data_IF_001432125523
#
_entry.id   IF_001432125523
#
_cell.length_a   1.000
_cell.length_b   1.000
_cell.length_c   1.000
_cell.angle_alpha   90.00
_cell.angle_beta   90.00
_cell.angle_gamma   90.00
#
_symmetry.space_group_name_H-M   'P 1'
#
loop_
_entity.id
_entity.type
_entity.pdbx_description
1 polymer ?
#
# COMPACT_ATOMS: atom_id res chain seq x y z
N UNK A 1 -38.95 -26.19 37.06
CA UNK A 1 -37.37 -26.02 37.66
C UNK A 1 -37.54 -25.61 36.17
N UNK A 2 -36.99 -24.60 35.28
CA UNK A 2 -36.29 -24.05 34.42
C UNK A 2 -35.36 -23.31 35.10
N UNK A 3 -34.21 -23.93 34.37
CA UNK A 3 -33.05 -23.14 34.53
C UNK A 3 -32.40 -21.91 33.31
N UNK A 4 -31.85 -20.95 34.68
CA UNK A 4 -32.10 -19.52 34.28
C UNK A 4 -30.17 -19.04 33.52
N UNK A 5 -29.86 -19.50 32.48
CA UNK A 5 -28.65 -19.18 31.85
C UNK A 5 -28.60 -19.29 29.89
N UNK A 6 -29.75 -18.38 29.57
CA UNK A 6 -29.51 -17.68 28.10
C UNK A 6 -29.84 -16.27 27.89
N UNK A 7 -29.60 -15.40 29.27
CA UNK A 7 -29.23 -14.22 28.46
C UNK A 7 -28.38 -13.71 29.50
N UNK A 8 -27.12 -13.42 28.10
CA UNK A 8 -26.24 -12.78 27.97
C UNK A 8 -25.50 -12.61 26.86
N UNK A 9 -25.94 -12.67 25.37
CA UNK A 9 -25.22 -12.89 24.59
C UNK A 9 -25.90 -11.76 23.50
N UNK A 10 -27.11 -11.41 23.30
CA UNK A 10 -27.55 -10.35 22.46
C UNK A 10 -27.36 -8.36 22.63
N UNK A 11 -27.33 -8.15 24.34
CA UNK A 11 -26.78 -6.52 24.00
C UNK A 11 -26.20 -6.24 24.06
N UNK A 12 -24.75 -6.72 23.39
CA UNK A 12 -23.42 -6.38 22.83
C UNK A 12 -23.56 -5.86 20.97
N UNK A 13 -24.33 -6.48 20.35
CA UNK A 13 -24.52 -6.28 19.15
C UNK A 13 -25.13 -5.31 18.11
N UNK A 14 -26.11 -4.88 19.22
CA UNK A 14 -27.18 -3.51 18.46
C UNK A 14 -26.72 -2.68 18.98
N UNK A 15 -26.05 -1.76 19.73
CA UNK A 15 -25.24 -0.43 20.23
C UNK A 15 -24.13 -0.29 19.38
N UNK A 16 -23.53 -0.87 18.45
CA UNK A 16 -22.40 -0.80 17.77
C UNK A 16 -22.73 -0.01 16.28
N UNK A 17 -24.29 -0.50 16.31
CA UNK A 17 -24.30 -0.10 14.63
C UNK A 17 -25.20 0.79 14.41
N UNK A 18 -25.32 1.68 15.39
CA UNK A 18 -26.16 3.66 15.58
C UNK A 18 -25.06 4.38 15.59
N UNK A 19 -24.20 4.24 16.39
CA UNK A 19 -23.04 5.52 16.29
C UNK A 19 -22.30 5.31 14.71
N UNK A 20 -22.59 4.60 14.19
CA UNK A 20 -21.44 5.01 12.62
C UNK A 20 -22.69 5.81 11.36
N UNK A 21 -23.92 5.19 11.38
CA UNK A 21 -25.00 6.00 11.53
C UNK A 21 -25.92 7.17 10.95
N UNK A 22 -25.27 7.91 12.39
CA UNK A 22 -25.57 9.27 12.95
C UNK A 22 -24.40 10.25 12.51
N UNK A 23 -23.35 9.81 12.08
CA UNK A 23 -21.73 10.37 11.69
C UNK A 23 -21.67 10.70 9.89
N UNK A 24 -22.37 10.26 9.03
CA UNK A 24 -22.98 10.27 7.44
C UNK A 24 -23.63 11.01 7.62
N UNK A 25 -25.22 11.18 8.29
CA UNK A 25 -25.82 12.34 8.26
C UNK A 25 -25.69 13.70 8.59
N UNK A 26 -24.85 13.71 9.68
CA UNK A 26 -24.16 15.30 9.41
C UNK A 26 -23.84 16.17 8.81
N UNK A 27 -22.72 15.44 8.16
CA UNK A 27 -21.88 16.18 7.28
C UNK A 27 -22.35 17.03 5.78
N UNK A 28 -23.87 16.07 6.10
CA UNK A 28 -24.71 16.95 5.10
C UNK A 28 -25.72 18.15 5.04
N UNK A 29 -25.82 18.68 6.15
CA UNK A 29 -26.95 20.26 7.12
C UNK A 29 -25.96 21.26 7.02
N UNK A 30 -24.88 21.55 6.46
CA UNK A 30 -24.27 22.47 6.65
C UNK A 30 -24.22 23.35 5.78
N UNK A 31 -24.51 23.07 4.40
CA UNK A 31 -24.48 24.00 3.03
C UNK A 31 -25.52 25.48 2.89
N UNK A 32 -26.31 25.21 3.93
CA UNK A 32 -27.43 26.52 3.88
C UNK A 32 -26.95 27.05 4.84
N UNK A 33 -27.18 28.62 4.83
CA UNK A 33 -26.95 29.76 6.04
C UNK A 33 -25.47 30.12 5.90
N UNK A 34 -24.48 30.50 5.29
CA UNK A 34 -23.39 31.17 5.05
C UNK A 34 -23.87 32.64 5.17
N UNK A 35 -23.84 33.94 5.78
CA UNK A 35 -23.91 35.04 5.36
C UNK A 35 -23.73 35.50 3.96
N UNK A 36 -24.21 36.01 3.04
CA UNK A 36 -23.41 36.31 2.27
C UNK A 36 -22.35 37.34 2.36
N UNK A 37 -22.54 37.87 3.24
CA UNK A 37 -21.24 38.92 2.84
C UNK A 37 -20.12 38.18 3.74
N UNK A 38 -20.03 36.93 4.07
CA UNK A 38 -18.81 35.88 4.65
C UNK A 38 -18.43 34.57 3.47
N UNK A 39 -19.32 34.76 2.63
CA UNK A 39 -19.27 33.73 1.55
C UNK A 39 -17.55 33.64 0.88
N UNK A 40 -17.36 35.13 0.74
CA UNK A 40 -15.79 35.46 0.05
C UNK A 40 -14.82 35.05 1.34
N UNK A 41 -14.76 36.13 2.57
CA UNK A 41 -14.38 35.12 3.70
C UNK A 41 -14.05 33.46 3.75
N UNK A 42 -15.01 32.67 4.16
CA UNK A 42 -15.05 31.47 4.00
C UNK A 42 -14.37 30.44 2.50
N UNK A 43 -14.27 30.87 1.29
CA UNK A 43 -13.63 30.45 0.35
C UNK A 43 -12.52 30.81 0.28
N UNK A 44 -11.91 32.15 0.65
CA UNK A 44 -10.75 32.30 0.90
C UNK A 44 -9.74 31.18 2.06
N UNK A 45 -10.43 31.16 2.95
CA UNK A 45 -10.15 29.79 4.17
C UNK A 45 -10.14 28.68 3.37
N UNK A 46 -11.08 28.35 2.76
CA UNK A 46 -11.00 26.83 2.17
C UNK A 46 -9.99 26.85 1.05
N UNK A 47 -9.59 28.33 0.37
CA UNK A 47 -8.34 28.56 -0.58
C UNK A 47 -6.90 27.72 0.01
N UNK A 48 -6.79 28.73 1.01
CA UNK A 48 -5.72 28.43 2.14
C UNK A 48 -5.44 27.09 2.68
N UNK A 49 -6.36 26.27 3.07
CA UNK A 49 -6.41 25.10 2.83
C UNK A 49 -5.83 24.27 2.32
N UNK A 50 -6.58 24.39 1.21
CA UNK A 50 -6.09 23.61 -0.69
C UNK A 50 -5.00 23.79 -0.37
N UNK A 51 -4.14 25.00 -0.25
CA UNK A 51 -3.00 25.31 -0.89
C UNK A 51 -1.85 24.60 -0.03
N UNK A 52 -2.00 25.01 1.75
CA UNK A 52 -1.73 24.01 2.47
C UNK A 52 -1.48 22.70 1.93
N UNK A 53 -2.34 21.99 1.63
CA UNK A 53 -2.93 20.69 0.94
C UNK A 53 -1.61 20.21 0.01
N UNK A 54 -1.41 21.40 -0.81
CA UNK A 54 -0.96 20.96 -2.14
C UNK A 54 0.71 21.33 -1.73
N UNK A 55 1.19 21.83 -0.70
CA UNK A 55 2.58 22.17 -0.28
C UNK A 55 2.97 20.83 0.62
N UNK A 56 2.31 20.09 0.96
CA UNK A 56 2.43 18.90 1.82
C UNK A 56 2.15 18.12 0.98
N UNK A 57 1.64 18.01 0.24
CA UNK A 57 1.50 16.38 -0.38
C UNK A 57 2.96 16.47 -2.04
N UNK A 58 3.25 17.65 -2.11
CA UNK A 58 4.78 18.08 -2.88
C UNK A 58 5.42 17.61 -2.28
N UNK A 59 5.65 17.97 -1.36
CA UNK A 59 6.69 17.39 0.00
C UNK A 59 6.89 15.93 0.25
N UNK A 60 5.60 15.31 -0.17
CA UNK A 60 5.34 14.20 0.05
C UNK A 60 5.95 13.18 -1.06
N UNK A 61 5.64 13.54 -2.56
CA UNK A 61 5.88 13.39 -3.79
C UNK A 61 7.29 13.48 -3.74
N UNK A 62 8.52 14.47 -3.39
CA UNK A 62 9.46 14.91 -3.42
C UNK A 62 9.83 13.62 -2.91
N UNK A 63 9.48 13.35 -1.34
CA UNK A 63 10.43 12.38 -0.49
C UNK A 63 10.50 11.35 -0.95
N UNK A 64 8.88 10.55 -1.98
CA UNK A 64 8.81 9.11 -2.65
C UNK A 64 9.49 9.00 -3.94
N UNK A 65 9.88 10.27 -4.90
CA UNK A 65 10.63 9.97 -5.70
C UNK A 65 11.87 9.65 -5.43
N UNK A 66 12.57 9.99 -4.53
CA UNK A 66 13.70 9.82 -3.60
C UNK A 66 13.95 8.36 -3.50
N UNK A 67 12.68 8.41 -2.68
CA UNK A 67 13.22 6.50 -2.66
C UNK A 67 13.91 5.65 -3.41
N UNK A 68 14.72 4.46 -3.11
CA UNK A 68 15.08 4.00 -4.23
C UNK A 68 14.22 2.68 -4.56
N UNK A 69 13.91 2.62 -5.69
CA UNK A 69 12.82 1.41 -6.54
C UNK A 69 13.32 0.74 -7.37
N UNK A 70 12.87 -0.53 -7.37
CA UNK A 70 13.06 -1.54 -8.32
C UNK A 70 11.99 -2.11 -8.97
N UNK A 71 11.84 -3.12 -10.44
CA UNK A 71 10.71 -3.71 -10.84
C UNK A 71 9.60 -4.60 -10.20
N UNK A 72 8.83 -4.35 -9.96
CA UNK A 72 7.59 -5.21 -9.71
C UNK A 72 7.80 -7.22 -9.64
N UNK A 73 7.61 -7.58 -8.58
CA UNK A 73 7.54 -8.86 -8.45
C UNK A 73 6.53 -9.57 -9.06
N UNK A 74 6.77 -10.57 -10.16
CA UNK A 74 5.98 -10.96 -11.21
C UNK A 74 5.25 -11.98 -10.94
N UNK A 75 4.54 -12.05 -10.58
CA UNK A 75 3.69 -13.60 -9.89
C UNK A 75 2.76 -14.07 -10.98
N UNK A 76 2.32 -13.29 -12.19
CA UNK A 76 1.33 -14.29 -13.62
C UNK A 76 1.98 -14.99 -14.47
N UNK A 77 2.95 -16.15 -14.05
CA UNK A 77 3.53 -16.87 -14.58
C UNK A 77 4.50 -16.80 -14.78
N UNK A 78 5.90 -17.24 -14.31
CA UNK A 78 6.99 -17.02 -14.45
C UNK A 78 7.19 -18.52 -15.04
N UNK A 79 6.57 -18.57 -16.12
CA UNK A 79 6.56 -20.15 -16.66
C UNK A 79 7.96 -20.71 -16.86
N UNK A 80 8.28 -21.71 -16.27
CA UNK A 80 9.64 -22.47 -16.50
C UNK A 80 10.06 -23.29 -17.73
N UNK A 81 10.74 -22.31 -18.67
CA UNK A 81 10.42 -22.07 -20.05
C UNK A 81 11.75 -23.45 -20.25
N UNK A 82 12.85 -23.79 -18.92
CA UNK A 82 13.59 -25.03 -19.35
C UNK A 82 13.28 -25.90 -19.03
N UNK A 83 13.36 -27.02 -19.67
CA UNK A 83 12.99 -29.02 -19.36
C UNK A 83 13.78 -28.81 -18.04
N UNK A 84 14.40 -28.82 -17.53
CA UNK A 84 15.40 -29.61 -16.58
C UNK A 84 14.84 -29.03 -15.28
N UNK A 85 13.84 -27.56 -14.85
CA UNK A 85 13.89 -26.84 -13.66
C UNK A 85 12.23 -27.62 -13.68
N UNK A 86 11.49 -28.33 -14.35
CA UNK A 86 9.70 -28.76 -14.69
C UNK A 86 9.95 -29.47 -13.54
N UNK A 87 10.73 -30.82 -12.97
CA UNK A 87 10.68 -31.44 -11.73
C UNK A 87 11.19 -31.09 -10.26
N UNK A 88 11.59 -29.61 -10.53
CA UNK A 88 12.42 -29.43 -9.09
C UNK A 88 11.17 -28.56 -8.31
N UNK A 89 10.88 -29.06 -7.12
CA UNK A 89 10.20 -29.04 -6.08
C UNK A 89 10.55 -27.29 -5.46
N UNK A 90 9.62 -26.29 -5.54
CA UNK A 90 10.21 -24.87 -5.25
C UNK A 90 10.51 -24.90 -3.66
N UNK A 91 10.99 -23.68 -3.45
CA UNK A 91 11.67 -23.58 -2.38
C UNK A 91 10.52 -23.25 -0.79
N UNK A 92 9.26 -22.63 -1.73
CA UNK A 92 8.32 -22.20 -0.63
C UNK A 92 7.34 -23.23 -0.58
N UNK A 93 6.47 -23.24 -1.46
CA UNK A 93 4.99 -24.03 -1.95
C UNK A 93 5.25 -25.40 -2.23
N UNK A 94 6.47 -25.46 -2.71
CA UNK A 94 6.69 -27.17 -3.06
C UNK A 94 6.14 -27.57 -4.32
N UNK A 95 5.22 -27.05 -4.47
CA UNK A 95 4.73 -26.95 -6.04
C UNK A 95 5.96 -27.46 -7.09
N UNK A 96 5.40 -28.61 -8.18
CA UNK A 96 6.37 -28.71 -8.88
C UNK A 96 6.06 -28.52 -9.74
N UNK A 97 7.79 -27.95 -10.48
CA UNK A 97 7.18 -27.25 -12.29
C UNK A 97 6.44 -26.20 -12.57
N UNK A 98 5.42 -25.37 -11.72
CA UNK A 98 4.72 -24.53 -11.89
C UNK A 98 5.30 -23.15 -12.83
N UNK A 99 5.67 -22.63 -11.84
CA UNK A 99 6.79 -21.44 -11.51
C UNK A 99 8.11 -21.35 -10.97
N UNK A 100 9.05 -20.20 -11.02
CA UNK A 100 10.12 -19.95 -10.47
C UNK A 100 9.64 -19.88 -8.74
N UNK A 101 10.73 -20.01 -7.96
CA UNK A 101 10.46 -19.44 -6.48
C UNK A 101 10.29 -18.05 -6.38
N UNK A 102 10.56 -16.92 -6.90
CA UNK A 102 10.40 -15.53 -7.29
C UNK A 102 9.01 -15.36 -7.73
N UNK A 103 7.92 -16.12 -8.02
CA UNK A 103 6.75 -16.20 -9.03
C UNK A 103 5.67 -16.83 -8.13
N UNK A 104 6.52 -17.24 -7.34
CA UNK A 104 5.27 -18.16 -5.81
C UNK A 104 3.98 -17.34 -5.00
N UNK A 105 2.58 -17.48 -5.99
CA UNK A 105 1.74 -16.59 -5.40
C UNK A 105 1.01 -17.08 -4.43
N UNK A 106 1.50 -18.68 -3.65
CA UNK A 106 0.77 -19.18 -2.59
C UNK A 106 1.59 -18.49 -1.07
N UNK A 107 3.21 -17.63 -1.24
CA UNK A 107 3.69 -17.09 -0.48
C UNK A 107 4.37 -15.71 -1.22
N UNK A 108 3.49 -14.86 -1.71
CA UNK A 108 3.54 -13.54 -2.64
C UNK A 108 4.67 -12.47 -1.68
N UNK A 109 4.81 -12.68 -0.71
CA UNK A 109 5.40 -12.15 0.51
C UNK A 109 6.81 -12.24 0.65
N UNK A 110 8.25 -11.26 1.03
CA UNK A 110 9.33 -11.48 1.04
C UNK A 110 9.32 -12.10 2.77
N UNK A 111 8.35 -11.34 3.58
CA UNK A 111 8.42 -11.82 5.05
C UNK A 111 7.94 -13.27 5.16
N UNK A 112 6.87 -14.02 4.45
CA UNK A 112 6.28 -15.14 4.61
C UNK A 112 7.32 -16.15 4.24
N UNK A 113 8.40 -15.94 2.81
CA UNK A 113 9.14 -16.67 2.22
C UNK A 113 10.17 -16.67 3.62
N UNK A 114 10.84 -15.96 4.10
CA UNK A 114 11.96 -16.12 5.22
C UNK A 114 11.31 -16.39 6.16
N UNK A 115 10.11 -16.69 6.77
CA UNK A 115 9.60 -17.48 7.70
C UNK A 115 9.92 -18.92 7.29
N UNK A 116 9.30 -19.14 6.27
CA UNK A 116 9.21 -20.46 5.93
C UNK A 116 10.88 -21.03 5.63
N UNK A 117 11.61 -20.12 5.14
CA UNK A 117 13.14 -20.95 4.95
C UNK A 117 13.64 -21.06 6.02
N UNK A 118 13.75 -20.59 7.28
CA UNK A 118 14.00 -20.60 8.73
C UNK A 118 13.23 -21.96 9.35
N UNK A 119 11.87 -22.22 9.06
CA UNK A 119 11.30 -22.93 9.41
C UNK A 119 11.54 -24.37 8.87
N UNK A 120 12.05 -24.64 7.32
CA UNK A 120 12.70 -25.28 6.67
C UNK A 120 13.90 -25.52 7.17
N UNK A 121 15.11 -24.99 7.55
CA UNK A 121 16.46 -25.18 7.85
C UNK A 121 16.88 -24.66 6.40
N UNK A 122 16.52 -23.87 5.52
CA UNK A 122 16.76 -23.73 4.24
C UNK A 122 17.76 -22.48 3.89
N UNK A 123 18.75 -22.51 3.36
CA UNK A 123 20.01 -21.33 3.23
C UNK A 123 19.78 -19.94 2.68
N UNK A 124 19.64 -18.90 3.06
CA UNK A 124 19.42 -17.81 2.29
C UNK A 124 19.74 -17.17 1.40
N UNK A 125 20.87 -17.77 0.66
CA UNK A 125 21.71 -17.58 -0.48
C UNK A 125 21.18 -18.45 -1.95
N UNK A 126 20.69 -19.53 -1.24
CA UNK A 126 20.58 -20.55 -2.26
C UNK A 126 19.32 -21.52 -2.22
N UNK A 127 18.87 -20.87 -1.14
CA UNK A 127 17.30 -22.01 -0.85
C UNK A 127 17.01 -23.56 -0.22
N UNK A 128 18.64 -23.99 -1.09
CA UNK A 128 18.75 -25.83 -0.61
C UNK A 128 18.96 -25.58 0.70
N UNK A 129 18.27 -27.00 1.64
CA UNK A 129 18.55 -27.80 2.38
C UNK A 129 19.56 -28.17 2.66
N UNK A 130 20.90 -28.20 1.72
CA UNK A 130 21.65 -29.22 2.24
C UNK A 130 22.84 -27.82 1.73
N UNK A 131 22.82 -26.98 2.70
CA UNK A 131 23.95 -25.64 3.03
C UNK A 131 24.17 -25.71 3.85
N UNK A 132 25.35 -24.99 4.02
CA UNK A 132 26.38 -24.63 5.72
C UNK A 132 25.54 -22.94 5.71
N UNK A 133 25.53 -22.76 4.89
CA UNK A 133 24.94 -20.91 4.66
C UNK A 133 26.01 -19.86 4.70
N UNK A 134 25.98 -18.72 4.89
CA UNK A 134 26.27 -17.85 5.09
C UNK A 134 28.10 -17.29 4.23
N UNK A 135 29.39 -17.81 4.66
CA UNK A 135 30.26 -17.58 3.75
C UNK A 135 30.96 -19.07 3.10
N UNK A 136 30.45 -20.16 3.68
CA UNK A 136 30.34 -21.40 2.88
C UNK A 136 29.44 -21.79 1.78
N UNK A 137 28.17 -21.05 1.50
CA UNK A 137 26.98 -21.01 0.55
C UNK A 137 28.29 -20.70 -0.73
N UNK A 138 28.09 -21.76 -1.65
CA UNK A 138 28.27 -20.97 -3.25
C UNK A 138 27.79 -19.53 -3.49
N UNK A 139 26.46 -19.54 -3.41
CA UNK A 139 25.92 -18.47 -3.41
C UNK A 139 26.34 -16.89 -2.70
N UNK A 140 27.07 -17.23 -1.75
CA UNK A 140 27.29 -16.28 -0.68
C UNK A 140 27.50 -14.84 -1.20
N UNK A 141 28.63 -14.76 -2.36
CA UNK A 141 28.58 -13.36 -3.36
C UNK A 141 27.80 -13.25 -4.31
N UNK A 142 27.13 -13.89 -5.04
CA UNK A 142 25.91 -13.78 -5.09
C UNK A 142 24.96 -12.07 -4.74
N UNK A 143 24.69 -11.44 -6.19
CA UNK A 143 24.27 -10.19 -6.06
C UNK A 143 22.27 -10.15 -6.31
N UNK A 144 21.50 -9.87 -4.98
CA UNK A 144 20.29 -9.69 -5.11
C UNK A 144 20.06 -9.12 -6.98
N UNK A 145 19.40 -9.66 -7.38
CA UNK A 145 18.89 -8.97 -8.91
C UNK A 145 17.35 -7.25 -8.56
N UNK A 146 16.81 -7.47 -7.47
CA UNK A 146 16.11 -6.17 -7.32
C UNK A 146 16.84 -4.95 -6.68
N UNK A 147 17.95 -5.67 -5.05
CA UNK A 147 18.49 -4.66 -4.69
C UNK A 147 19.65 -4.33 -5.23
N UNK A 148 20.42 -4.83 -5.67
CA UNK A 148 22.01 -5.18 -6.02
C UNK A 148 23.10 -5.48 -4.64
N UNK A 149 22.30 -5.96 -3.41
CA UNK A 149 22.90 -5.88 -2.07
C UNK A 149 23.53 -7.58 -2.46
N UNK A 150 24.70 -7.89 -1.48
CA UNK A 150 24.08 -9.21 -1.04
C UNK A 150 23.86 -9.79 0.16
N UNK A 151 23.97 -11.42 0.52
CA UNK A 151 23.03 -11.60 1.96
C UNK A 151 22.06 -12.13 1.84
N UNK A 152 21.31 -11.86 0.87
CA UNK A 152 20.18 -12.89 0.47
C UNK A 152 19.93 -13.45 -1.01
N UNK A 153 19.12 -14.22 -0.92
CA UNK A 153 18.42 -14.58 -2.44
C UNK A 153 17.81 -13.86 -2.86
N UNK A 154 17.12 -13.49 -3.65
CA UNK A 154 16.53 -12.36 -4.62
C UNK A 154 15.08 -12.57 -4.27
N UNK A 155 14.65 -14.07 -4.41
CA UNK A 155 13.26 -14.07 -3.98
C UNK A 155 12.60 -14.01 -2.43
N UNK A 156 13.73 -12.99 -1.96
CA UNK A 156 13.48 -12.41 -0.43
C UNK A 156 14.00 -11.08 -0.58
N UNK A 157 14.22 -10.50 -0.89
CA UNK A 157 14.39 -9.11 -1.37
C UNK A 157 12.93 -8.72 -1.27
N UNK A 158 12.28 -7.66 -0.40
CA UNK A 158 11.35 -6.89 0.03
C UNK A 158 11.39 -5.58 -0.69
N UNK A 159 12.44 -5.31 -1.08
CA UNK A 159 12.42 -4.09 -2.29
C UNK A 159 11.30 -4.15 -3.29
N UNK A 160 11.20 -4.55 -4.25
CA UNK A 160 9.97 -5.16 -4.90
C UNK A 160 8.35 -4.78 -4.35
N UNK A 161 8.14 -5.21 -3.37
CA UNK A 161 6.96 -5.43 -2.51
C UNK A 161 7.43 -3.70 -2.50
N UNK A 162 8.13 -2.87 -1.33
CA UNK A 162 8.73 -1.60 -0.94
C UNK A 162 8.15 -1.15 -2.35
N UNK A 163 8.58 -1.10 -3.50
CA UNK A 163 8.30 -0.28 -4.60
C UNK A 163 7.48 -0.18 -5.29
N UNK A 164 6.36 -0.96 -4.86
CA UNK A 164 4.85 -1.51 -5.12
C UNK A 164 4.08 -0.74 -4.47
N UNK A 165 4.23 -0.61 -2.95
CA UNK A 165 3.38 0.42 -2.05
C UNK A 165 4.19 2.09 -2.46
N UNK A 166 5.63 2.20 -2.45
CA UNK A 166 5.51 3.49 -3.20
C UNK A 166 5.11 4.35 -3.91
N UNK A 167 4.90 3.39 -5.36
CA UNK A 167 4.31 3.45 -6.49
C UNK A 167 2.79 3.77 -6.11
N UNK A 168 2.42 3.18 -5.76
CA UNK A 168 0.62 3.22 -5.29
C UNK A 168 0.41 4.71 -4.15
N UNK A 169 1.32 4.85 -3.48
CA UNK A 169 1.69 6.13 -2.73
C UNK A 169 2.02 7.29 -3.56
N UNK A 170 2.53 7.24 -4.48
CA UNK A 170 3.06 8.50 -5.42
C UNK A 170 1.42 8.64 -6.24
N UNK A 171 1.05 7.44 -6.79
CA UNK A 171 -0.17 7.91 -7.66
C UNK A 171 -1.20 8.50 -6.59
N UNK A 172 -1.78 7.96 -5.48
CA UNK A 172 -2.66 8.76 -4.77
C UNK A 172 -2.36 10.17 -4.38
N UNK A 173 -0.92 10.85 -3.70
CA UNK A 173 -0.59 11.41 -3.69
C UNK A 173 -0.87 12.50 -4.51
N UNK A 174 -0.32 12.19 -6.31
CA UNK A 174 -0.24 13.21 -7.24
C UNK A 174 -1.76 13.47 -7.48
N UNK A 175 -2.65 12.00 -7.64
CA UNK A 175 -4.22 12.47 -7.53
C UNK A 175 -4.59 13.66 -6.44
N UNK A 176 -4.84 13.09 -5.26
CA UNK A 176 -5.11 14.29 -4.21
C UNK A 176 -4.50 15.27 -4.62
N UNK A 177 -2.91 16.00 -4.91
CA UNK A 177 -2.85 16.90 -4.73
C UNK A 177 -3.38 17.93 -6.19
N UNK A 178 -3.73 16.96 -7.42
CA UNK A 178 -4.37 17.56 -8.79
C UNK A 178 -5.75 17.98 -7.93
N UNK A 179 -6.40 17.31 -7.48
CA UNK A 179 -7.89 17.34 -6.82
C UNK A 179 -7.18 18.92 -5.81
N UNK A 180 -6.94 18.84 -4.85
CA UNK A 180 -7.10 20.42 -4.53
C UNK A 180 -6.34 21.52 -5.36
N UNK A 181 -5.44 21.28 -6.28
CA UNK A 181 -5.42 22.04 -7.51
C UNK A 181 -6.52 22.19 -8.51
N UNK A 182 -7.46 21.52 -8.71
CA UNK A 182 -8.49 22.23 -8.84
C UNK A 182 -9.26 22.72 -8.36
N UNK A 183 -9.60 22.70 -6.61
CA UNK A 183 -10.16 22.93 -6.50
C UNK A 183 -9.94 24.62 -6.07
N UNK A 184 -8.58 24.73 -5.78
CA UNK A 184 -8.18 25.72 -5.82
C UNK A 184 -8.43 27.16 -6.73
N UNK A 185 -8.34 26.30 -7.92
CA UNK A 185 -8.79 26.85 -9.14
C UNK A 185 -10.65 27.72 -9.38
N UNK A 186 -10.96 26.59 -9.00
CA UNK A 186 -13.01 26.90 -8.84
C UNK A 186 -12.78 27.64 -8.19
N UNK A 187 -12.70 27.59 -6.76
CA UNK A 187 -12.98 28.83 -5.41
C UNK A 187 -12.14 30.21 -6.10
N UNK A 188 -11.10 30.46 -6.91
CA UNK A 188 -10.66 31.73 -7.30
C UNK A 188 -11.80 32.10 -8.69
N UNK A 189 -12.30 31.01 -9.72
CA UNK A 189 -13.57 31.20 -10.02
C UNK A 189 -14.73 31.75 -9.51
N UNK A 190 -15.03 31.03 -8.15
CA UNK A 190 -16.27 31.52 -7.40
C UNK A 190 -15.89 32.87 -7.25
N UNK A 191 -14.96 33.36 -6.21
CA UNK A 191 -14.30 34.59 -6.01
C UNK A 191 -14.61 35.93 -7.24
N UNK A 192 -14.15 35.25 -7.49
CA UNK A 192 -14.44 36.45 -9.21
C UNK A 192 -15.34 36.75 -9.58
N UNK A 193 -16.67 35.78 -9.60
CA UNK A 193 -18.25 35.68 -9.73
C UNK A 193 -18.69 36.66 -8.76
N UNK A 194 -18.71 36.15 -7.75
CA UNK A 194 -19.50 37.25 -6.82
C UNK A 194 -18.77 38.48 -6.19
N UNK A 195 -17.60 38.50 -6.93
CA UNK A 195 -17.01 40.11 -6.60
C UNK A 195 -17.56 40.92 -7.84
N UNK A 196 -17.90 40.24 -9.05
CA UNK A 196 -18.36 41.00 -10.18
C UNK A 196 -20.20 41.05 -10.27
N UNK A 197 -20.60 40.60 -9.12
CA UNK A 197 -21.83 40.62 -8.95
C UNK A 197 -22.59 41.32 -8.11
N UNK A 198 -21.75 41.72 -7.04
CA UNK A 198 -21.60 42.90 -6.10
C UNK A 198 -21.99 44.29 -6.50
N UNK A 199 -23.36 44.40 -6.49
CA UNK A 199 -24.01 45.47 -6.86
C UNK A 199 -23.28 47.38 -6.26
#
# INVERSE_FOLDING_TARGET
MEDPREHQNEEANAHKSQEDTQNEEEEAQYEEDIEPDLRIPALKLEMHQNEQAIANLTLIIDELEDKRMCRPRKFQRGAIQRTNEFNMRRAFCEAIGAHDSDSCTTHPTAQERKEILLAKARCEYCLDIICAGGALCRKYEERCYHCQKRGHHSTLCGLPEKSDEIAAQLRQAKDARRIHMARVQEIKEEIWRLRREAP
#
